data_IF_965289106831
#
_entry.id   IF_965289106831
#
_cell.length_a   1.000
_cell.length_b   1.000
_cell.length_c   1.000
_cell.angle_alpha   90.00
_cell.angle_beta   90.00
_cell.angle_gamma   90.00
#
_symmetry.space_group_name_H-M   'P 1'
#
loop_
_entity.id
_entity.type
_entity.pdbx_description
1 polymer ?
#
# COMPACT_ATOMS: atom_id res chain seq x y z
N UNK A 1 5.60 27.99 39.65
CA UNK A 1 6.36 27.84 37.78
C UNK A 1 5.92 26.35 37.35
N UNK A 2 4.96 26.59 37.01
CA UNK A 2 4.34 25.22 36.13
C UNK A 2 5.44 24.42 35.46
N UNK A 3 6.36 23.47 35.65
CA UNK A 3 6.68 22.64 35.02
C UNK A 3 5.70 21.63 33.33
N UNK A 4 5.20 22.22 32.17
CA UNK A 4 4.34 21.40 31.55
C UNK A 4 5.86 20.95 30.52
N UNK A 5 5.36 19.26 30.79
CA UNK A 5 5.46 18.07 30.71
C UNK A 5 6.20 18.46 29.13
N UNK A 6 7.40 18.29 28.52
CA UNK A 6 7.58 18.62 26.77
C UNK A 6 7.44 16.92 26.69
N UNK A 7 6.06 17.01 26.17
CA UNK A 7 6.03 15.95 25.25
C UNK A 7 7.28 15.51 23.73
N UNK A 8 8.10 15.06 24.15
CA UNK A 8 9.21 14.78 22.91
C UNK A 8 8.58 14.03 21.78
N UNK A 9 8.64 14.60 20.73
CA UNK A 9 8.33 14.12 19.67
C UNK A 9 8.79 12.01 19.31
N UNK A 10 8.75 11.00 19.38
CA UNK A 10 8.78 10.12 19.46
C UNK A 10 9.40 9.71 18.03
N UNK A 11 9.19 10.24 16.91
CA UNK A 11 9.55 9.96 15.37
C UNK A 11 10.85 10.20 15.49
N UNK A 12 11.69 11.01 16.10
CA UNK A 12 12.90 10.46 15.51
C UNK A 12 13.77 9.41 16.12
N UNK A 13 13.31 8.50 17.10
CA UNK A 13 13.42 7.57 17.97
C UNK A 13 12.64 6.61 16.94
N UNK A 14 12.02 6.47 16.21
CA UNK A 14 11.49 5.69 15.43
C UNK A 14 11.95 5.72 14.43
N UNK A 15 12.78 6.54 13.71
CA UNK A 15 13.91 7.25 12.42
C UNK A 15 15.16 6.21 12.66
N UNK A 16 15.42 6.09 14.37
CA UNK A 16 17.20 6.05 14.46
C UNK A 16 16.18 4.02 14.38
N UNK A 17 15.36 3.60 15.13
CA UNK A 17 15.18 2.11 15.12
C UNK A 17 14.66 1.68 13.88
N UNK A 18 14.67 2.26 12.72
CA UNK A 18 14.13 1.91 11.21
C UNK A 18 12.82 1.33 11.26
N UNK A 19 12.42 1.82 12.41
CA UNK A 19 10.51 1.40 12.50
C UNK A 19 9.85 2.48 11.71
N UNK A 20 8.64 1.37 10.68
CA UNK A 20 7.31 2.54 10.28
C UNK A 20 6.45 2.64 10.92
N UNK A 21 6.18 3.82 11.07
CA UNK A 21 4.59 4.24 11.68
C UNK A 21 3.46 3.03 11.88
N UNK A 22 2.73 3.16 13.02
CA UNK A 22 1.78 2.20 12.47
C UNK A 22 0.75 2.31 11.57
N UNK A 23 0.79 3.87 10.96
CA UNK A 23 0.07 3.85 9.67
C UNK A 23 0.67 3.28 8.25
N UNK A 24 1.79 3.10 7.74
CA UNK A 24 2.87 2.70 7.17
C UNK A 24 2.41 1.02 7.60
N UNK A 25 2.74 0.46 8.70
CA UNK A 25 2.21 -0.79 8.48
C UNK A 25 1.06 -1.85 7.99
N UNK A 26 0.14 -0.67 8.23
CA UNK A 26 -1.04 -1.45 7.89
C UNK A 26 -1.24 -0.94 6.47
N UNK A 27 -1.03 0.03 6.12
CA UNK A 27 -0.19 -0.08 4.23
C UNK A 27 0.75 -0.86 3.73
N UNK A 28 1.56 -1.18 4.65
CA UNK A 28 2.57 -2.40 3.88
C UNK A 28 2.06 -3.87 4.03
N UNK A 29 1.18 -4.16 4.75
CA UNK A 29 0.18 -5.34 5.12
C UNK A 29 -0.93 -5.76 3.98
N UNK A 30 -1.40 -4.17 3.72
CA UNK A 30 -2.29 -4.33 2.49
C UNK A 30 -1.97 -4.67 1.31
N UNK A 31 -0.84 -3.83 0.19
CA UNK A 31 0.22 -4.16 -0.34
C UNK A 31 0.66 -5.52 -0.60
N UNK A 32 1.30 -5.75 0.72
CA UNK A 32 1.43 -7.10 0.71
C UNK A 32 0.97 -8.47 0.23
N UNK A 33 -0.76 -8.39 0.86
CA UNK A 33 -1.63 -9.29 0.32
C UNK A 33 -1.79 -8.57 -0.89
N UNK A 34 -1.88 -7.62 -1.15
CA UNK A 34 -2.72 -7.33 -3.00
C UNK A 34 -1.40 -8.13 -3.57
N UNK A 35 0.18 -7.63 -3.31
CA UNK A 35 1.18 -8.27 -4.61
C UNK A 35 0.27 -9.94 -4.23
N UNK A 36 0.43 -10.43 -3.17
CA UNK A 36 0.84 -12.08 -3.16
C UNK A 36 -0.73 -12.81 -4.22
N UNK A 37 -1.95 -11.65 -3.73
CA UNK A 37 -3.27 -12.31 -4.69
C UNK A 37 -3.01 -12.21 -5.94
N UNK A 38 -2.35 -11.08 -6.42
CA UNK A 38 -1.76 -10.59 -8.24
C UNK A 38 -0.71 -11.62 -8.49
N UNK A 39 0.10 -12.68 -7.82
CA UNK A 39 1.02 -13.07 -8.27
C UNK A 39 0.18 -15.03 -7.66
N UNK A 40 -0.97 -14.90 -7.32
CA UNK A 40 -1.51 -16.29 -7.35
C UNK A 40 -1.18 -17.23 -5.97
N UNK A 41 -0.41 -16.51 -5.09
CA UNK A 41 0.40 -16.55 -3.98
C UNK A 41 -0.90 -16.79 -2.28
N UNK A 42 -2.31 -16.30 -2.66
CA UNK A 42 -3.22 -16.25 -2.17
C UNK A 42 -4.36 -16.73 -2.24
N UNK A 43 -5.26 -17.23 -1.52
CA UNK A 43 -6.54 -17.43 -1.90
C UNK A 43 -7.59 -16.91 -2.76
N UNK A 44 -7.88 -17.90 -3.86
CA UNK A 44 -8.58 -17.03 -5.36
C UNK A 44 -9.70 -16.52 -4.51
N UNK A 45 -10.49 -15.75 -3.54
CA UNK A 45 -11.48 -15.34 -3.02
C UNK A 45 -10.43 -14.07 -2.45
N UNK A 46 -9.54 -13.54 -2.43
CA UNK A 46 -8.58 -12.25 -2.80
C UNK A 46 -8.16 -11.98 -3.58
N UNK A 47 -7.93 -13.04 -4.83
CA UNK A 47 -7.60 -12.63 -5.89
C UNK A 47 -9.00 -11.99 -6.88
N UNK A 48 -10.36 -12.53 -6.61
CA UNK A 48 -11.02 -12.10 -6.83
C UNK A 48 -11.65 -10.53 -6.51
N UNK A 49 -11.23 -10.33 -5.42
CA UNK A 49 -11.47 -8.76 -5.31
C UNK A 49 -10.62 -7.89 -5.49
N UNK A 50 -9.66 -8.52 -6.65
CA UNK A 50 -8.95 -7.41 -7.49
C UNK A 50 -9.21 -7.34 -8.76
N UNK A 51 -9.99 -6.08 -9.63
CA UNK A 51 -9.72 -6.36 -11.04
C UNK A 51 -8.75 -5.45 -11.57
N UNK A 52 -7.79 -5.76 -12.88
CA UNK A 52 -7.08 -4.88 -13.44
C UNK A 52 -8.13 -4.92 -14.20
N UNK A 53 -7.78 -3.68 -15.26
CA UNK A 53 -8.61 -2.63 -15.96
C UNK A 53 -8.19 -3.81 -17.34
N UNK A 54 -9.18 -4.29 -18.07
CA UNK A 54 -8.95 -4.61 -19.41
C UNK A 54 -9.93 -3.48 -19.97
N UNK A 55 -8.81 -3.29 -21.34
CA UNK A 55 -8.53 -2.42 -22.10
C UNK A 55 -8.48 -3.13 -23.74
N UNK A 56 -9.39 -3.35 -24.56
CA UNK A 56 -9.20 -3.54 -25.70
C UNK A 56 -7.81 -3.31 -26.50
N UNK A 57 -7.47 -2.13 -26.17
CA UNK A 57 -6.60 -1.72 -26.84
C UNK A 57 -5.00 -1.37 -25.64
N UNK A 58 -3.75 -1.68 -26.09
CA UNK A 58 -2.53 -1.32 -24.86
C UNK A 58 -2.80 0.29 -24.56
N UNK A 59 -3.51 0.58 -23.86
CA UNK A 59 -3.43 2.05 -23.00
C UNK A 59 -2.27 2.23 -21.74
N UNK A 60 -1.69 3.28 -22.04
CA UNK A 60 -1.24 3.93 -20.97
C UNK A 60 -1.00 3.35 -19.62
N UNK A 61 -2.11 2.68 -19.69
CA UNK A 61 -2.61 2.09 -17.70
C UNK A 61 -2.56 0.73 -18.13
N UNK A 62 -2.49 -0.08 -19.17
CA UNK A 62 -1.93 -1.54 -19.50
C UNK A 62 -0.84 -1.55 -18.83
N UNK A 63 0.64 -0.64 -19.24
CA UNK A 63 1.53 -1.01 -19.06
C UNK A 63 1.98 -0.38 -17.52
N UNK A 64 0.99 0.77 -17.03
CA UNK A 64 1.63 0.67 -15.18
C UNK A 64 0.55 -0.40 -14.50
N UNK A 65 0.20 -1.35 -14.69
CA UNK A 65 -0.08 -2.11 -13.52
C UNK A 65 -0.79 -1.98 -12.34
N UNK A 66 -1.88 -1.47 -13.48
CA UNK A 66 -2.78 -0.05 -12.15
C UNK A 66 -3.97 -1.26 -11.87
N UNK A 67 -4.69 -1.28 -10.68
CA UNK A 67 -5.78 -1.58 -9.98
C UNK A 67 -6.95 -0.63 -10.58
N UNK A 68 -8.45 -1.49 -10.49
CA UNK A 68 -10.15 -1.07 -10.59
C UNK A 68 -10.14 -1.49 -9.30
N UNK A 69 -11.22 -0.47 -8.30
CA UNK A 69 -11.57 -0.46 -7.54
C UNK A 69 -13.31 -1.28 -8.22
N UNK A 70 -13.54 -2.36 -7.23
CA UNK A 70 -14.88 -3.10 -7.76
C UNK A 70 -16.27 -2.37 -7.79
N UNK A 71 -16.31 -1.62 -6.75
CA UNK A 71 -17.55 -1.44 -6.48
C UNK A 71 -17.06 1.09 -5.73
N UNK A 72 -18.12 1.20 -6.21
CA UNK A 72 -17.88 2.92 -5.81
C UNK A 72 -18.79 2.48 -4.46
N UNK A 73 -18.38 3.31 -3.46
CA UNK A 73 -19.11 3.32 -2.30
C UNK A 73 -19.64 4.14 -1.84
N UNK A 74 -21.17 4.21 -1.71
CA UNK A 74 -22.17 5.29 -1.26
C UNK A 74 -21.53 6.19 -0.38
N UNK A 75 -21.01 5.45 0.68
CA UNK A 75 -20.47 5.37 1.94
C UNK A 75 -19.00 5.65 2.26
N UNK A 76 -18.81 6.94 2.59
CA UNK A 76 -17.10 7.63 2.63
C UNK A 76 -16.25 6.92 3.84
N UNK A 77 -16.72 6.04 4.48
CA UNK A 77 -16.46 5.86 5.67
C UNK A 77 -15.98 4.26 6.16
N UNK A 78 -16.60 3.25 6.03
CA UNK A 78 -16.74 1.78 6.26
C UNK A 78 -16.31 1.42 5.30
N UNK A 79 -17.16 1.88 4.12
CA UNK A 79 -16.51 0.69 2.82
C UNK A 79 -15.46 0.93 2.31
N UNK A 80 -14.81 2.48 2.61
CA UNK A 80 -13.31 2.57 1.91
C UNK A 80 -12.47 1.88 2.58
N UNK A 81 -12.83 1.39 3.70
CA UNK A 81 -11.99 0.11 4.65
C UNK A 81 -11.69 -1.22 3.92
N UNK A 82 -13.00 -1.63 3.11
CA UNK A 82 -12.72 -2.85 2.93
C UNK A 82 -11.19 -2.78 1.47
N UNK A 83 -11.15 -4.25 1.60
CA UNK A 83 -9.88 -4.57 1.25
C UNK A 83 -10.16 -4.37 -0.43
N UNK A 84 -11.22 -4.55 -1.31
CA UNK A 84 -11.52 -4.14 -2.43
C UNK A 84 -11.50 -2.90 -3.37
N UNK A 85 -11.60 -1.69 -2.50
CA UNK A 85 -10.85 -0.16 -2.28
C UNK A 85 -9.91 -0.14 -1.81
N UNK A 86 -9.67 -0.51 -0.43
CA UNK A 86 -8.12 -0.23 0.01
C UNK A 86 -7.04 -0.24 -0.77
N UNK A 87 -6.92 -1.58 -0.98
CA UNK A 87 -5.96 -2.36 -1.69
C UNK A 87 -5.51 -1.52 -3.02
N UNK A 88 -6.74 -1.43 -3.89
CA UNK A 88 -6.35 -0.81 -5.53
C UNK A 88 -6.09 0.56 -5.28
N UNK A 89 -6.82 1.59 -4.12
CA UNK A 89 -6.15 2.62 -4.04
C UNK A 89 -4.90 2.72 -3.80
N UNK A 90 -4.29 2.25 -2.81
CA UNK A 90 -2.96 1.86 -2.45
C UNK A 90 -1.82 1.43 -2.96
N UNK A 91 -2.30 0.52 -3.88
CA UNK A 91 -1.92 -0.06 -5.23
C UNK A 91 -1.27 0.83 -6.11
N UNK A 92 -2.30 2.04 -6.54
CA UNK A 92 -2.28 2.89 -7.62
C UNK A 92 -1.21 4.18 -6.77
N UNK A 93 -0.83 3.84 -5.87
CA UNK A 93 -0.14 5.14 -5.26
C UNK A 93 1.72 4.82 -5.50
N UNK A 94 1.89 3.80 -4.71
CA UNK A 94 3.29 3.07 -4.90
C UNK A 94 4.03 3.12 -6.93
N UNK A 95 5.28 3.50 -7.24
CA UNK A 95 5.85 3.35 -8.13
C UNK A 95 5.57 2.16 -8.73
N UNK A 96 5.66 2.38 -9.76
CA UNK A 96 5.47 0.99 -11.13
C UNK A 96 6.70 0.75 -10.77
N UNK A 97 8.16 0.53 -10.52
CA UNK A 97 9.23 0.01 -10.10
C UNK A 97 9.23 -1.00 -9.27
N UNK A 98 8.38 -0.58 -8.07
CA UNK A 98 7.71 -1.35 -7.05
C UNK A 98 6.59 -2.42 -7.58
N UNK A 99 5.54 -1.92 -8.05
CA UNK A 99 5.33 -2.88 -8.53
C UNK A 99 5.36 -3.89 -9.81
N UNK A 100 6.44 -3.88 -10.26
CA UNK A 100 6.48 -4.62 -11.16
C UNK A 100 8.18 -5.70 -10.82
N UNK A 101 8.32 -5.57 -9.61
CA UNK A 101 9.22 -6.20 -8.71
C UNK A 101 9.02 -8.02 -8.99
N UNK A 102 10.51 -8.48 -9.47
CA UNK A 102 9.94 -9.71 -10.00
C UNK A 102 9.85 -11.05 -9.06
N UNK A 103 9.82 -10.43 -7.37
CA UNK A 103 9.33 -11.73 -6.46
C UNK A 103 9.27 -10.96 -5.07
N UNK A 104 8.76 -12.07 -4.67
CA UNK A 104 8.02 -11.56 -2.74
C UNK A 104 8.83 -10.59 -1.99
N UNK A 105 10.26 -11.06 -2.09
CA UNK A 105 11.32 -10.53 -1.42
C UNK A 105 11.78 -9.27 -1.59
N UNK A 106 12.08 -9.24 -3.02
CA UNK A 106 12.17 -8.15 -3.66
C UNK A 106 11.44 -6.89 -3.34
N UNK A 107 9.84 -7.63 -3.62
CA UNK A 107 9.07 -5.89 -3.22
C UNK A 107 8.54 -5.80 -1.67
N UNK A 108 8.69 -6.78 -0.80
CA UNK A 108 9.01 -6.27 0.53
C UNK A 108 10.09 -5.70 0.77
N UNK A 109 10.75 -5.45 0.27
CA UNK A 109 12.61 -4.97 0.74
C UNK A 109 12.10 -3.23 -0.11
N UNK A 110 11.69 -3.54 -1.22
CA UNK A 110 11.24 -1.96 -2.13
C UNK A 110 10.33 -1.51 -1.43
N UNK A 111 9.39 -2.00 -0.83
CA UNK A 111 8.22 -1.33 -0.61
C UNK A 111 8.61 -0.69 0.93
N UNK A 112 9.11 -1.42 2.00
CA UNK A 112 9.74 -1.16 3.56
C UNK A 112 10.15 0.31 2.90
N UNK A 113 11.32 0.31 2.04
CA UNK A 113 12.11 1.60 1.71
C UNK A 113 11.39 2.43 0.98
N UNK A 114 10.90 2.25 0.19
CA UNK A 114 9.54 3.28 -0.13
C UNK A 114 8.51 3.99 1.06
N UNK A 115 7.96 3.16 1.87
CA UNK A 115 6.99 3.72 2.82
C UNK A 115 7.71 4.71 3.71
N UNK A 116 8.82 4.04 4.13
CA UNK A 116 10.03 4.76 5.23
C UNK A 116 10.67 5.93 4.60
N UNK A 117 10.79 6.44 3.14
CA UNK A 117 11.22 7.12 2.55
C UNK A 117 10.03 8.28 2.80
N UNK A 118 8.77 7.82 2.49
CA UNK A 118 7.86 9.16 2.67
C UNK A 118 7.80 9.67 4.03
N UNK A 119 7.71 8.46 4.84
CA UNK A 119 7.78 9.05 6.00
C UNK A 119 8.50 9.79 7.27
N UNK A 120 10.02 9.90 6.74
CA UNK A 120 10.67 10.30 7.61
C UNK A 120 11.73 11.41 6.57
N UNK A 121 11.29 11.50 5.03
CA UNK A 121 12.34 12.16 4.21
C UNK A 121 11.27 13.18 3.61
N UNK A 122 10.83 13.47 4.35
CA UNK A 122 9.65 14.97 3.89
C UNK A 122 10.04 15.86 5.09
#
# INVERSE_FOLDING_TARGET
>A
MSSQKVIEHITPILRQLHWLPVKQRIHFKILLTTYKALNNLAPSYLTDLLHRPTHPHRTRSTAANTLTPITRTKYRTIGDRAFAIAAPTLWNTIPLAIRNSDSLPSFKNHLKTHLFNITYNT
#
